data_IF_982796450620
#
_entry.id   IF_982796450620
#
_cell.length_a   1.000
_cell.length_b   1.000
_cell.length_c   1.000
_cell.angle_alpha   90.00
_cell.angle_beta   90.00
_cell.angle_gamma   90.00
#
_symmetry.space_group_name_H-M   'P 1'
#
loop_
_entity.id
_entity.type
_entity.pdbx_description
1 polymer ?
#
# COMPACT_ATOMS: atom_id res chain seq x y z
N UNK A 1 21.03 82.71 -33.73
CA UNK A 1 22.14 81.80 -32.53
C UNK A 1 21.22 81.00 -31.94
N UNK A 2 20.95 79.54 -32.50
CA UNK A 2 20.30 78.88 -31.85
C UNK A 2 21.56 77.24 -31.21
N UNK A 3 21.08 77.16 -30.20
CA UNK A 3 21.39 76.61 -28.96
C UNK A 3 20.70 75.39 -29.31
N UNK A 4 21.53 73.99 -29.75
CA UNK A 4 21.10 72.63 -29.38
C UNK A 4 21.51 72.06 -28.22
N UNK A 5 19.81 71.56 -27.87
CA UNK A 5 20.01 70.93 -26.05
C UNK A 5 20.59 69.37 -27.09
N UNK A 6 22.08 68.76 -26.59
CA UNK A 6 21.89 67.18 -26.48
C UNK A 6 21.52 66.55 -25.23
N UNK A 7 20.12 65.52 -25.59
CA UNK A 7 19.86 64.51 -24.49
C UNK A 7 20.63 63.69 -24.72
N UNK A 8 21.19 63.08 -23.58
CA UNK A 8 21.79 61.68 -23.26
C UNK A 8 20.77 61.08 -22.83
N UNK A 9 20.86 60.10 -23.52
CA UNK A 9 19.87 59.10 -22.91
C UNK A 9 21.05 57.81 -22.54
N UNK A 10 21.21 58.10 -20.84
CA UNK A 10 21.33 56.91 -20.32
C UNK A 10 20.67 55.36 -20.12
N UNK A 11 21.11 54.22 -20.79
CA UNK A 11 20.60 53.19 -20.26
C UNK A 11 20.79 52.17 -19.38
N UNK A 12 20.27 52.40 -18.13
CA UNK A 12 19.89 51.65 -17.24
C UNK A 12 20.29 50.13 -17.78
N UNK A 13 21.45 49.36 -17.48
CA UNK A 13 21.44 48.14 -17.34
C UNK A 13 20.80 46.92 -16.09
N UNK A 14 19.54 46.88 -15.44
CA UNK A 14 19.28 46.09 -14.74
C UNK A 14 19.72 44.61 -15.05
N UNK A 15 21.29 44.63 -14.02
CA UNK A 15 21.76 42.98 -13.89
C UNK A 15 20.23 42.14 -13.11
N UNK A 16 19.51 41.05 -13.92
CA UNK A 16 19.11 40.21 -13.34
C UNK A 16 19.80 39.18 -12.58
N UNK A 17 20.25 39.17 -11.19
CA UNK A 17 20.96 38.39 -10.35
C UNK A 17 19.69 36.85 -10.55
N UNK A 18 20.78 36.06 -11.14
CA UNK A 18 19.58 34.50 -11.18
C UNK A 18 19.66 34.47 -9.66
N UNK A 19 18.40 34.39 -9.53
CA UNK A 19 18.48 33.57 -8.03
C UNK A 19 19.12 31.94 -8.07
N UNK A 20 20.23 31.85 -7.50
CA UNK A 20 20.49 30.30 -7.27
C UNK A 20 19.56 29.28 -6.54
N UNK A 21 19.25 28.51 -7.30
CA UNK A 21 18.73 27.80 -6.74
C UNK A 21 19.78 26.46 -5.58
N UNK A 22 19.18 27.08 -4.26
CA UNK A 22 20.13 25.94 -2.84
C UNK A 22 20.08 24.91 -3.21
N UNK A 23 20.74 24.12 -3.57
CA UNK A 23 19.91 22.26 -3.75
C UNK A 23 19.60 22.52 -2.41
N UNK A 24 18.41 21.58 -2.43
CA UNK A 24 17.31 21.15 -1.34
C UNK A 24 18.10 19.67 -0.85
N UNK A 25 18.71 19.86 0.41
CA UNK A 25 19.68 18.54 1.10
C UNK A 25 18.58 17.08 0.75
N UNK A 26 19.42 16.14 -0.03
CA UNK A 26 19.04 14.99 -0.50
C UNK A 26 18.62 14.29 0.87
N UNK A 27 17.85 13.46 1.32
CA UNK A 27 17.89 12.43 2.50
C UNK A 27 18.15 11.05 1.51
N UNK A 28 19.65 10.67 2.45
CA UNK A 28 20.21 9.43 2.21
C UNK A 28 19.38 8.79 2.39
N UNK A 29 19.53 7.80 1.47
CA UNK A 29 19.17 5.92 1.57
C UNK A 29 19.82 4.98 2.81
N UNK A 30 18.40 4.27 3.38
CA UNK A 30 18.97 2.94 4.62
C UNK A 30 19.27 1.68 3.79
N UNK A 31 20.16 1.25 4.85
CA UNK A 31 20.66 -0.44 4.22
C UNK A 31 20.58 -0.69 5.05
N UNK A 32 20.63 -2.31 5.41
CA UNK A 32 20.41 -3.50 6.09
C UNK A 32 20.60 -3.50 7.53
N UNK A 33 21.97 -2.33 7.22
CA UNK A 33 22.87 -2.20 8.08
C UNK A 33 22.59 -0.86 8.88
N UNK A 34 21.55 -0.24 8.87
CA UNK A 34 21.00 0.65 9.32
C UNK A 34 20.07 0.29 10.84
N UNK A 35 20.27 1.27 11.36
CA UNK A 35 19.22 1.29 12.91
C UNK A 35 18.08 1.20 12.73
N UNK A 36 17.35 0.82 13.09
CA UNK A 36 15.71 1.00 13.77
C UNK A 36 15.42 2.42 14.59
N UNK A 37 16.60 3.12 15.03
CA UNK A 37 16.46 4.28 15.67
C UNK A 37 17.01 5.80 14.32
N UNK A 38 17.42 5.03 13.10
CA UNK A 38 17.73 5.84 11.63
C UNK A 38 16.47 6.15 11.14
N UNK A 39 15.75 4.88 11.23
CA UNK A 39 14.57 4.66 10.28
C UNK A 39 13.40 5.98 10.96
N UNK A 40 12.98 5.40 12.38
CA UNK A 40 12.43 6.19 13.16
C UNK A 40 12.57 7.81 13.31
N UNK A 41 14.31 8.08 12.85
CA UNK A 41 14.35 9.61 13.25
C UNK A 41 14.66 10.11 11.45
N UNK A 42 14.27 9.23 10.61
CA UNK A 42 14.54 9.57 9.29
C UNK A 42 13.60 11.19 8.98
N UNK A 43 14.15 11.72 8.58
CA UNK A 43 13.84 13.19 8.24
C UNK A 43 12.33 12.84 6.78
N UNK A 44 12.87 12.09 5.93
CA UNK A 44 11.74 11.85 5.41
C UNK A 44 10.07 11.14 5.47
N UNK A 45 10.52 10.67 7.10
CA UNK A 45 9.45 10.01 7.40
C UNK A 45 8.98 10.88 8.77
N UNK A 46 9.92 12.45 8.95
CA UNK A 46 9.16 13.06 9.61
C UNK A 46 7.37 13.53 9.74
N UNK A 47 7.16 12.93 11.63
CA UNK A 47 5.14 13.18 12.16
C UNK A 47 4.79 11.34 11.46
N UNK A 48 5.58 10.71 10.89
CA UNK A 48 4.60 8.84 10.62
C UNK A 48 5.58 7.96 10.48
N UNK A 49 6.79 8.16 11.10
CA UNK A 49 8.24 7.25 11.07
C UNK A 49 7.63 5.89 11.91
N UNK A 50 6.82 6.15 12.94
CA UNK A 50 6.15 4.65 13.81
C UNK A 50 5.22 4.22 13.39
N UNK A 51 4.52 4.63 12.13
CA UNK A 51 3.29 4.13 11.81
C UNK A 51 4.01 3.17 10.37
N UNK A 52 5.74 3.07 10.25
CA UNK A 52 5.76 2.54 9.46
C UNK A 52 6.28 0.81 9.91
N UNK A 53 6.48 0.97 11.59
CA UNK A 53 6.59 -0.19 12.61
C UNK A 53 5.60 -1.07 12.27
N UNK A 54 5.24 -2.43 12.64
CA UNK A 54 4.55 -3.30 13.02
C UNK A 54 2.99 -2.21 13.90
N UNK A 55 3.98 -1.88 15.33
CA UNK A 55 2.80 -1.45 16.19
C UNK A 55 3.66 0.37 16.19
N UNK A 56 2.74 1.31 16.09
CA UNK A 56 3.38 2.43 16.68
C UNK A 56 3.78 2.67 18.29
N UNK A 57 2.94 1.71 18.99
CA UNK A 57 2.99 1.86 20.97
C UNK A 57 4.18 0.85 20.80
N UNK A 58 4.21 -0.28 20.12
CA UNK A 58 5.92 -1.13 20.88
C UNK A 58 7.47 -0.46 20.81
N UNK A 59 7.66 -0.75 21.86
CA UNK A 59 9.15 -0.13 22.70
C UNK A 59 10.47 -0.97 21.68
N UNK A 60 10.75 -0.55 20.86
CA UNK A 60 11.78 -1.52 20.08
C UNK A 60 12.98 -1.00 20.52
N UNK A 61 13.59 -2.18 20.62
CA UNK A 61 15.41 -2.03 20.24
C UNK A 61 16.16 -0.85 19.32
N UNK A 62 15.73 0.29 19.29
CA UNK A 62 16.20 1.25 18.47
C UNK A 62 18.27 1.01 18.04
N UNK A 63 18.28 0.09 18.66
CA UNK A 63 20.03 0.00 17.91
C UNK A 63 19.77 -1.62 17.42
N UNK A 64 18.70 -1.97 17.42
CA UNK A 64 18.76 -3.30 16.46
C UNK A 64 18.88 -2.69 14.82
N UNK A 65 19.49 -3.80 14.06
CA UNK A 65 20.06 -3.15 12.76
C UNK A 65 18.06 -3.90 11.62
N UNK A 66 18.54 -3.02 11.03
CA UNK A 66 17.15 -3.52 9.62
C UNK A 66 17.36 -4.78 9.26
N UNK A 67 18.57 -5.30 9.24
CA UNK A 67 18.50 -6.84 9.53
C UNK A 67 17.83 -7.76 9.97
N UNK A 68 17.38 -7.50 11.07
CA UNK A 68 16.93 -7.65 12.39
C UNK A 68 15.37 -7.91 12.34
N UNK A 69 14.35 -7.18 11.64
CA UNK A 69 13.60 -6.72 11.15
C UNK A 69 12.17 -7.79 11.52
N UNK A 70 12.84 -8.57 10.88
CA UNK A 70 11.71 -10.03 11.08
C UNK A 70 11.24 -10.45 12.25
N UNK A 71 12.09 -9.86 13.17
CA UNK A 71 11.62 -10.27 14.57
C UNK A 71 10.88 -9.29 15.14
N UNK A 72 9.97 -8.28 14.72
CA UNK A 72 8.96 -7.73 15.00
C UNK A 72 8.01 -9.03 14.32
N UNK A 73 7.92 -9.07 13.79
CA UNK A 73 6.78 -10.09 12.71
C UNK A 73 6.36 -11.59 13.17
N UNK A 74 6.00 -11.60 14.30
CA UNK A 74 6.10 -13.52 14.41
C UNK A 74 4.92 -13.83 13.90
N UNK A 75 4.04 -13.58 13.46
CA UNK A 75 3.42 -14.48 12.36
C UNK A 75 3.93 -14.67 10.86
N UNK A 76 5.08 -14.01 10.63
CA UNK A 76 5.37 -13.66 9.08
C UNK A 76 6.59 -14.86 8.74
N UNK A 77 6.95 -15.06 8.12
CA UNK A 77 7.79 -16.38 7.29
C UNK A 77 8.38 -15.61 6.13
N UNK A 78 9.87 -16.27 5.88
CA UNK A 78 10.73 -15.18 4.73
C UNK A 78 10.60 -13.75 4.15
N UNK A 79 10.76 -13.24 6.16
CA UNK A 79 11.44 -11.85 6.02
C UNK A 79 12.47 -11.41 5.18
N UNK A 80 12.71 -10.72 4.07
CA UNK A 80 13.97 -10.47 3.15
C UNK A 80 13.85 -8.81 3.77
N UNK A 81 14.78 -8.40 4.62
CA UNK A 81 15.32 -7.51 4.80
C UNK A 81 15.66 -6.66 3.31
N UNK A 82 16.76 -7.16 2.70
CA UNK A 82 16.97 -5.97 1.77
C UNK A 82 15.68 -5.53 1.08
N UNK A 83 14.41 -6.27 0.68
CA UNK A 83 13.30 -5.77 0.15
C UNK A 83 12.78 -4.96 1.09
N UNK A 84 12.54 -5.15 2.19
CA UNK A 84 11.91 -4.25 3.58
C UNK A 84 12.85 -2.95 2.57
N UNK A 85 14.48 -2.91 3.00
CA UNK A 85 14.72 -1.55 2.84
C UNK A 85 14.59 -0.75 1.40
N UNK A 86 14.50 -1.70 0.29
CA UNK A 86 14.27 -1.34 -1.23
C UNK A 86 12.94 -0.18 -1.07
N UNK A 87 11.76 -0.87 -0.34
CA UNK A 87 10.46 -0.05 -0.55
C UNK A 87 10.70 0.60 0.18
N UNK A 88 11.29 0.76 1.76
CA UNK A 88 11.53 2.02 2.25
C UNK A 88 12.25 3.42 1.56
N UNK A 89 13.28 2.79 0.89
CA UNK A 89 14.21 3.66 0.10
C UNK A 89 13.68 4.06 -1.00
N UNK A 90 12.50 3.54 -1.48
CA UNK A 90 11.79 4.19 -3.05
C UNK A 90 10.82 5.19 -2.25
N UNK A 91 9.77 5.16 -1.12
CA UNK A 91 9.52 6.48 -0.15
C UNK A 91 10.50 7.21 -0.11
N UNK A 92 12.02 7.53 0.65
CA UNK A 92 12.15 8.12 0.68
C UNK A 92 13.04 9.16 -0.71
N UNK A 93 13.00 8.14 -1.65
CA UNK A 93 13.51 8.93 -3.26
C UNK A 93 12.40 9.78 -3.50
N UNK A 94 11.05 9.22 -3.67
CA UNK A 94 9.38 9.98 -3.71
C UNK A 94 9.68 11.29 -2.84
N UNK A 95 10.10 11.56 -1.23
CA UNK A 95 10.09 12.90 -0.84
C UNK A 95 11.30 13.18 -0.65
N UNK A 96 12.53 12.73 -1.33
CA UNK A 96 13.80 13.77 -1.92
C UNK A 96 12.99 14.53 -3.50
N UNK A 97 12.27 13.76 -3.95
CA UNK A 97 11.61 14.35 -5.41
C UNK A 97 10.90 15.33 -4.85
N UNK A 98 10.06 15.65 -3.28
CA UNK A 98 9.21 16.45 -3.20
C UNK A 98 7.90 16.50 -3.08
N UNK A 99 7.49 14.59 -3.10
CA UNK A 99 6.78 14.32 -2.97
C UNK A 99 5.62 13.62 -1.92
N UNK A 100 4.80 14.22 -1.37
CA UNK A 100 4.08 13.37 -0.22
C UNK A 100 3.96 12.20 -0.36
N UNK A 101 4.40 11.14 0.85
CA UNK A 101 4.52 9.64 0.79
C UNK A 101 3.72 9.23 1.90
N UNK A 102 2.56 10.10 2.52
CA UNK A 102 2.06 9.72 3.84
C UNK A 102 0.51 10.69 4.07
N UNK A 103 -0.43 10.12 3.69
CA UNK A 103 -1.79 10.61 3.92
C UNK A 103 -2.61 9.99 4.77
N UNK A 104 -3.05 11.12 6.16
CA UNK A 104 -4.08 10.95 6.60
C UNK A 104 -5.25 10.50 6.09
N UNK A 105 -6.14 10.02 6.54
CA UNK A 105 -7.64 9.87 5.34
C UNK A 105 -8.43 9.96 6.29
N UNK A 106 -8.24 9.96 7.79
CA UNK A 106 -9.28 10.33 8.52
C UNK A 106 -9.03 12.38 9.17
N UNK A 107 -10.16 12.74 9.02
CA UNK A 107 -9.79 14.12 9.45
C UNK A 107 -9.17 14.41 10.68
N UNK A 108 -9.15 15.75 11.18
CA UNK A 108 -8.88 16.03 12.82
C UNK A 108 -10.10 16.09 13.92
N UNK A 109 -11.00 16.08 12.92
CA UNK A 109 -12.57 16.07 14.12
C UNK A 109 -12.68 14.87 14.42
N UNK A 110 -12.17 13.48 13.22
CA UNK A 110 -12.52 12.35 13.73
C UNK A 110 -11.59 11.87 14.95
N UNK A 111 -10.54 12.11 14.31
CA UNK A 111 -9.14 11.46 15.39
C UNK A 111 -10.03 11.85 17.00
N UNK A 112 -9.92 13.28 17.05
CA UNK A 112 -10.57 14.04 17.90
C UNK A 112 -11.30 13.44 19.08
N UNK A 113 -12.51 12.88 18.09
CA UNK A 113 -14.05 11.86 18.57
C UNK A 113 -13.09 10.67 18.83
N UNK A 114 -12.38 9.49 18.12
CA UNK A 114 -11.78 9.06 18.01
C UNK A 114 -10.39 8.71 18.27
N UNK A 115 -9.58 8.73 19.10
CA UNK A 115 -8.07 9.38 19.06
C UNK A 115 -7.13 8.03 18.29
N UNK A 116 -7.92 6.54 18.63
CA UNK A 116 -7.40 5.62 17.81
C UNK A 116 -7.07 5.70 15.87
N UNK A 117 -7.65 6.51 15.55
CA UNK A 117 -7.63 6.60 14.22
C UNK A 117 -6.39 7.32 14.00
N UNK A 118 -5.77 8.66 14.90
CA UNK A 118 -4.66 8.99 14.62
C UNK A 118 -3.30 7.83 14.23
N UNK A 119 -3.75 6.87 14.94
CA UNK A 119 -2.36 5.68 14.31
C UNK A 119 -3.00 4.52 13.13
N UNK A 120 -3.71 5.54 12.15
CA UNK A 120 -3.91 5.16 10.61
C UNK A 120 -3.25 5.64 9.81
N UNK A 121 -3.15 5.53 8.62
CA UNK A 121 -2.21 6.33 7.15
C UNK A 121 -2.75 5.53 6.29
N UNK A 122 -1.75 6.19 4.93
CA UNK A 122 -1.77 5.51 3.52
C UNK A 122 -0.59 6.08 3.22
N UNK A 123 0.72 5.17 2.82
CA UNK A 123 2.00 5.31 2.32
C UNK A 123 1.42 5.08 0.89
N UNK A 124 2.29 6.01 -0.09
CA UNK A 124 1.83 6.41 -1.24
C UNK A 124 3.18 5.71 -2.40
N UNK A 125 3.38 5.01 -2.83
CA UNK A 125 4.22 4.64 -3.88
C UNK A 125 3.73 4.88 -5.48
N UNK A 126 4.41 6.06 -5.85
CA UNK A 126 3.41 6.43 -7.28
C UNK A 126 4.29 6.06 -8.26
N UNK A 127 3.41 5.79 -9.21
CA UNK A 127 3.59 5.38 -10.79
C UNK A 127 3.64 6.35 -11.56
N UNK A 128 2.84 6.11 -13.23
CA UNK A 128 3.00 7.26 -13.66
C UNK A 128 1.24 8.30 -13.43
N UNK A 129 1.56 9.40 -13.55
CA UNK A 129 0.42 10.31 -13.59
C UNK A 129 -1.05 9.41 -14.51
N UNK A 130 -2.18 9.03 -13.49
CA UNK A 130 -3.44 8.78 -14.66
C UNK A 130 -3.36 6.93 -14.54
N UNK A 131 -2.22 6.08 -13.67
CA UNK A 131 -2.29 5.04 -13.53
C UNK A 131 -3.43 4.59 -12.74
N UNK A 132 -4.20 2.99 -12.85
CA UNK A 132 -4.82 2.63 -11.88
C UNK A 132 -3.92 2.39 -10.63
N UNK A 133 -4.86 1.63 -9.61
CA UNK A 133 -3.78 1.68 -8.25
C UNK A 133 -4.25 0.66 -7.28
N UNK A 134 -3.62 0.43 -6.75
CA UNK A 134 -3.86 -1.03 -5.88
C UNK A 134 -3.59 -0.27 -4.46
N UNK A 135 -4.92 -0.90 -3.69
CA UNK A 135 -4.53 -0.46 -2.23
C UNK A 135 -4.23 -2.03 -1.57
N UNK A 136 -3.26 -2.03 -0.53
CA UNK A 136 -2.90 -3.07 0.26
C UNK A 136 -2.87 -2.96 1.43
N UNK A 137 -3.56 -4.27 2.31
CA UNK A 137 -3.74 -4.21 3.25
C UNK A 137 -3.01 -5.43 4.00
N UNK A 138 -1.96 -5.00 4.81
CA UNK A 138 -0.96 -6.24 5.35
C UNK A 138 -1.51 -6.90 6.28
N UNK A 139 -1.08 -8.06 6.40
CA UNK A 139 -1.76 -9.09 7.56
C UNK A 139 -0.79 -8.20 8.89
N UNK A 140 -0.99 -9.33 10.44
CA UNK A 140 -0.77 -9.29 11.18
C UNK A 140 -1.80 -9.28 12.65
N UNK A 141 -2.71 -10.49 11.67
CA UNK A 141 -3.82 -10.76 12.73
C UNK A 141 -4.60 -9.99 13.68
N UNK A 142 -4.71 -8.30 13.43
CA UNK A 142 -5.17 -7.81 13.86
C UNK A 142 -4.50 -6.79 15.38
N UNK A 143 -3.20 -7.43 15.32
CA UNK A 143 -2.37 -6.92 16.51
C UNK A 143 -1.63 -6.34 16.52
N UNK A 144 -1.13 -5.94 14.37
CA UNK A 144 -0.11 -4.89 14.53
C UNK A 144 -0.39 -5.03 13.30
N UNK A 145 0.53 -4.28 12.04
CA UNK A 145 0.36 -3.95 10.53
C UNK A 145 1.81 -4.78 10.57
N UNK A 146 1.58 -5.53 9.27
CA UNK A 146 2.81 -6.02 8.63
C UNK A 146 3.75 -5.28 7.85
N UNK A 147 3.43 -3.77 7.17
CA UNK A 147 3.70 -2.83 6.58
C UNK A 147 5.22 -3.36 5.70
N UNK A 148 6.16 -3.73 6.64
CA UNK A 148 7.59 -3.57 5.96
C UNK A 148 8.10 -4.95 5.60
N UNK A 149 6.85 -6.10 5.30
CA UNK A 149 7.10 -7.45 4.59
C UNK A 149 5.69 -7.70 3.53
N UNK A 150 4.63 -6.86 4.26
CA UNK A 150 3.80 -7.56 3.23
C UNK A 150 2.85 -6.02 2.45
N UNK A 151 3.64 -4.86 3.00
CA UNK A 151 3.24 -3.85 2.95
C UNK A 151 3.93 -3.44 1.14
N UNK A 152 4.99 -2.79 1.71
CA UNK A 152 5.69 -1.82 1.15
C UNK A 152 6.62 -2.84 0.04
N UNK A 153 6.82 -3.97 0.01
CA UNK A 153 7.41 -4.52 -0.81
C UNK A 153 6.71 -4.98 -1.94
N UNK A 154 4.94 -5.57 -1.52
CA UNK A 154 4.34 -5.46 -2.50
C UNK A 154 3.72 -4.27 -3.51
N UNK A 155 4.22 -3.20 -2.83
CA UNK A 155 3.60 -2.07 -3.08
C UNK A 155 4.84 -1.58 -4.52
N UNK A 156 6.14 -1.92 -4.14
CA UNK A 156 7.15 -1.85 -4.77
C UNK A 156 7.51 -2.59 -6.23
N UNK A 157 6.59 -4.23 -6.25
CA UNK A 157 6.44 -4.66 -7.38
C UNK A 157 5.67 -4.22 -7.99
N UNK A 158 4.25 -3.74 -7.59
CA UNK A 158 2.91 -3.14 -8.39
C UNK A 158 3.17 -2.07 -9.24
N UNK A 159 4.44 -1.20 -8.44
CA UNK A 159 4.85 0.05 -8.90
C UNK A 159 5.79 -0.30 -9.97
N UNK A 160 6.65 -1.47 -9.99
CA UNK A 160 7.49 -1.67 -11.16
C UNK A 160 7.15 -1.70 -12.23
N UNK A 161 5.54 -2.08 -11.88
CA UNK A 161 4.45 -2.58 -13.24
C UNK A 161 4.21 -1.53 -13.42
N UNK A 162 4.08 -0.41 -13.09
CA UNK A 162 3.74 0.61 -13.84
C UNK A 162 2.57 1.09 -13.09
N UNK A 163 1.67 0.66 -12.09
CA UNK A 163 0.59 0.90 -11.28
C UNK A 163 0.84 2.27 -9.88
N UNK A 164 0.19 2.70 -9.57
CA UNK A 164 -0.07 3.20 -8.21
C UNK A 164 -0.04 2.45 -6.79
N UNK A 165 0.33 2.27 -5.91
CA UNK A 165 0.18 1.64 -4.89
C UNK A 165 0.13 2.18 -3.33
N UNK A 166 -1.37 1.65 -2.89
CA UNK A 166 -1.00 2.48 -1.55
C UNK A 166 -1.12 1.61 -0.89
N UNK A 167 -0.34 1.31 0.59
CA UNK A 167 -0.67 0.48 1.99
C UNK A 167 -0.86 1.32 2.99
N UNK A 168 -2.03 0.38 3.52
CA UNK A 168 -3.01 0.99 4.23
C UNK A 168 -2.10 0.73 5.58
N UNK A 169 -2.13 1.98 6.64
CA UNK A 169 -2.23 1.42 8.14
C UNK A 169 -3.58 1.34 8.82
N UNK A 170 -3.62 0.41 9.31
CA UNK A 170 -5.35 0.19 10.30
C UNK A 170 -4.96 0.21 11.39
N UNK A 171 -6.42 0.30 11.94
CA UNK A 171 -5.95 0.60 14.10
C UNK A 171 -6.08 -1.11 13.98
N UNK A 172 -5.29 -1.65 14.85
CA UNK A 172 -4.88 -2.63 15.50
C UNK A 172 -5.46 -2.46 16.73
N UNK A 173 -5.87 -4.07 17.12
CA UNK A 173 -6.91 -4.54 18.74
C UNK A 173 -8.01 -4.10 18.78
N UNK A 174 -8.65 -3.66 17.83
CA UNK A 174 -9.84 -3.37 17.59
C UNK A 174 -10.51 -4.57 17.20
N UNK A 175 -10.42 -5.28 16.28
CA UNK A 175 -10.96 -6.49 15.28
C UNK A 175 -10.91 -6.51 13.97
N UNK A 176 -11.65 -7.41 13.44
CA UNK A 176 -11.25 -7.07 11.76
C UNK A 176 -12.35 -6.00 11.45
N UNK A 177 -13.37 -6.17 12.25
CA UNK A 177 -14.62 -4.87 11.31
C UNK A 177 -14.48 -3.35 11.44
N UNK A 178 -13.60 -3.27 12.63
CA UNK A 178 -12.79 -1.82 12.75
C UNK A 178 -11.73 -1.77 11.87
N UNK A 179 -10.86 -2.76 11.47
CA UNK A 179 -10.18 -2.85 10.70
C UNK A 179 -10.49 -2.60 9.13
N UNK A 180 -11.55 -3.24 8.87
CA UNK A 180 -12.35 -3.24 7.40
C UNK A 180 -12.80 -1.80 7.42
N UNK A 181 -13.40 -1.02 8.07
CA UNK A 181 -13.68 0.40 8.28
C UNK A 181 -13.08 1.14 7.74
N UNK A 182 -11.61 1.13 8.38
CA UNK A 182 -10.36 1.94 8.08
C UNK A 182 -9.90 1.51 6.49
N UNK A 183 -10.31 0.10 6.07
CA UNK A 183 -9.80 -0.03 4.42
C UNK A 183 -11.03 0.84 3.62
N UNK A 184 -12.50 0.86 4.20
CA UNK A 184 -13.38 1.59 3.31
C UNK A 184 -13.12 3.25 3.47
N UNK A 185 -12.56 3.82 4.90
CA UNK A 185 -12.35 5.48 4.27
C UNK A 185 -11.11 5.12 4.18
N UNK A 186 -10.12 4.66 3.72
CA UNK A 186 -9.26 4.71 2.78
C UNK A 186 -9.83 4.60 1.54
N UNK A 187 -10.23 3.81 1.02
CA UNK A 187 -10.64 3.67 -0.07
C UNK A 187 -11.42 4.84 -0.73
N UNK A 188 -12.34 5.56 0.14
CA UNK A 188 -13.03 7.16 -0.29
C UNK A 188 -12.22 7.79 -0.28
N UNK A 189 -11.02 8.07 1.19
CA UNK A 189 -10.17 9.35 1.09
C UNK A 189 -9.44 9.15 -0.85
N UNK A 190 -9.07 8.15 -1.16
CA UNK A 190 -8.51 7.99 -2.73
C UNK A 190 -9.35 8.37 -3.58
N UNK A 191 -10.47 7.92 -3.76
CA UNK A 191 -11.51 8.00 -4.54
C UNK A 191 -11.97 9.48 -4.67
N UNK A 192 -12.24 10.35 -3.39
CA UNK A 192 -12.31 11.77 -3.69
C UNK A 192 -10.89 12.65 -3.86
N UNK A 193 -10.05 12.32 -3.38
CA UNK A 193 -8.83 13.17 -4.03
C UNK A 193 -7.81 12.42 -5.31
N UNK A 194 -8.55 12.04 -6.42
CA UNK A 194 -8.12 11.15 -7.28
C UNK A 194 -7.42 11.71 -8.00
N UNK A 195 -7.53 13.32 -8.50
CA UNK A 195 -7.04 14.43 -8.92
C UNK A 195 -5.98 14.73 -8.38
N UNK A 196 -5.92 14.62 -7.25
CA UNK A 196 -4.77 15.13 -6.40
C UNK A 196 -3.69 14.55 -6.36
N UNK A 197 -4.00 13.19 -6.11
CA UNK A 197 -3.37 11.74 -5.93
C UNK A 197 -2.83 11.45 -7.21
N UNK A 198 -3.55 12.36 -8.42
CA UNK A 198 -3.16 11.75 -9.94
C UNK A 198 -3.36 10.26 -10.35
N UNK A 199 -4.43 9.63 -10.05
CA UNK A 199 -4.48 8.12 -9.74
C UNK A 199 -5.92 8.03 -10.63
N UNK A 200 -6.27 6.95 -11.52
CA UNK A 200 -7.52 6.70 -11.97
C UNK A 200 -8.46 5.99 -11.03
N UNK A 201 -9.38 6.27 -11.28
CA UNK A 201 -10.43 5.43 -10.01
C UNK A 201 -11.34 4.27 -10.88
N UNK A 202 -11.05 4.13 -11.94
CA UNK A 202 -11.35 2.98 -13.02
C UNK A 202 -10.14 1.93 -12.76
N UNK A 203 -10.85 0.72 -12.63
CA UNK A 203 -10.16 -0.45 -12.82
C UNK A 203 -8.88 -0.98 -11.58
N UNK A 204 -9.43 0.08 -10.56
CA UNK A 204 -8.41 -0.23 -9.13
C UNK A 204 -8.48 -1.55 -8.42
N UNK A 205 -7.59 -2.07 -8.26
CA UNK A 205 -7.31 -3.13 -7.42
C UNK A 205 -7.55 -3.22 -5.81
N UNK A 206 -7.69 -4.46 -4.48
CA UNK A 206 -7.73 -3.95 -3.55
C UNK A 206 -6.80 -5.67 -3.15
N UNK A 207 -5.82 -5.41 -2.19
CA UNK A 207 -4.98 -6.66 -1.84
C UNK A 207 -4.76 -6.80 -0.25
N UNK A 208 -4.20 -7.55 -0.16
CA UNK A 208 -4.45 -8.61 1.41
C UNK A 208 -3.50 -9.64 1.67
N UNK A 209 -3.40 -9.66 3.03
CA UNK A 209 -2.35 -10.26 3.52
C UNK A 209 -3.15 -11.13 4.41
N UNK A 210 -3.13 -12.58 4.65
CA UNK A 210 -4.02 -12.86 6.50
C UNK A 210 -4.78 -12.19 6.92
N UNK A 211 -5.22 -11.59 7.64
CA UNK A 211 -5.63 -10.23 8.04
C UNK A 211 -6.46 -9.80 7.00
N UNK A 212 -5.33 -8.93 6.81
CA UNK A 212 -5.81 -8.13 5.52
C UNK A 212 -6.43 -8.42 4.22
N UNK A 213 -6.09 -10.06 3.78
CA UNK A 213 -6.16 -10.36 3.06
C UNK A 213 -8.72 -10.55 3.32
N UNK A 214 -8.79 -11.05 4.82
CA UNK A 214 -9.70 -10.73 4.81
C UNK A 214 -10.91 -9.56 5.08
N UNK A 215 -9.81 -8.22 5.06
CA UNK A 215 -10.34 -6.92 4.61
C UNK A 215 -10.48 -7.12 3.48
N UNK A 216 -9.67 -7.23 2.67
CA UNK A 216 -10.15 -7.11 0.91
C UNK A 216 -11.05 -8.03 0.17
N UNK A 217 -10.93 -9.01 0.83
CA UNK A 217 -12.05 -10.05 0.40
C UNK A 217 -13.50 -9.76 0.65
N UNK A 218 -13.12 -8.63 1.97
CA UNK A 218 -14.51 -8.61 2.52
C UNK A 218 -15.13 -7.13 1.82
N UNK A 219 -14.45 -6.46 1.85
CA UNK A 219 -14.60 -5.20 0.27
C UNK A 219 -15.23 -5.71 -0.97
N UNK A 220 -14.72 -6.87 -1.30
CA UNK A 220 -15.18 -7.38 -2.74
C UNK A 220 -16.28 -8.03 -2.77
N UNK A 221 -16.51 -8.54 -1.45
CA UNK A 221 -18.02 -9.29 -1.45
C UNK A 221 -19.00 -8.18 -0.80
N UNK A 222 -19.16 -7.13 -0.05
CA UNK A 222 -19.95 -6.45 0.46
C UNK A 222 -19.60 -5.33 0.18
N UNK A 223 -18.82 -4.69 -0.66
CA UNK A 223 -18.61 -3.21 -0.93
C UNK A 223 -18.13 -2.36 0.19
N UNK A 224 -17.94 -1.30 -0.15
CA UNK A 224 -17.03 0.07 0.83
C UNK A 224 -18.42 0.82 1.50
N UNK A 225 -19.61 0.66 1.20
CA UNK A 225 -20.46 1.15 2.04
C UNK A 225 -20.70 0.68 2.68
N UNK A 226 -20.91 -1.06 2.99
CA UNK A 226 -20.83 -1.96 3.77
C UNK A 226 -20.15 -1.17 5.34
N UNK A 227 -19.28 -0.48 4.94
CA UNK A 227 -18.06 -0.75 6.15
C UNK A 227 -17.68 0.73 6.73
N UNK A 228 -19.16 1.52 6.31
CA UNK A 228 -19.00 3.18 6.90
C UNK A 228 -18.36 3.66 5.35
N UNK A 229 -17.91 3.63 4.45
CA UNK A 229 -17.08 4.61 3.31
C UNK A 229 -18.04 4.90 2.25
N UNK A 230 -17.42 5.63 1.30
CA UNK A 230 -18.83 6.03 0.29
C UNK A 230 -19.14 5.02 -0.65
N UNK A 231 -20.65 4.84 -1.64
CA UNK A 231 -20.47 3.94 -2.82
C UNK A 231 -19.99 3.98 -3.75
N UNK A 232 -19.15 3.01 -3.29
CA UNK A 232 -18.19 2.82 -4.51
C UNK A 232 -18.27 2.08 -5.63
N UNK A 233 -17.87 1.93 -6.51
CA UNK A 233 -17.93 0.53 -7.91
C UNK A 233 -16.84 -0.58 -6.67
N UNK A 234 -17.16 -1.45 -7.31
CA UNK A 234 -16.54 -2.83 -6.62
C UNK A 234 -14.89 -2.98 -7.35
N UNK A 235 -13.93 -3.44 -6.66
CA UNK A 235 -12.56 -3.19 -7.46
C UNK A 235 -12.76 -4.16 -8.85
N UNK A 236 -11.50 -4.39 -9.48
CA UNK A 236 -11.60 -4.42 -11.00
C UNK A 236 -10.71 -6.41 -10.46
N UNK A 237 -10.35 -6.04 -9.30
CA UNK A 237 -9.60 -7.55 -8.67
C UNK A 237 -9.61 -7.22 -7.67
N UNK A 238 -9.51 -8.55 -6.58
CA UNK A 238 -9.18 -8.56 -5.10
C UNK A 238 -8.13 -9.57 -5.47
N UNK A 239 -6.86 -9.49 -4.64
CA UNK A 239 -6.08 -10.28 -4.07
C UNK A 239 -5.54 -10.54 -2.98
N UNK A 240 -5.52 -11.95 -2.49
CA UNK A 240 -5.77 -12.64 -1.33
C UNK A 240 -4.49 -13.49 -1.23
N UNK A 241 -3.86 -13.30 0.07
CA UNK A 241 -2.94 -14.24 0.22
C UNK A 241 -3.14 -14.72 1.58
N UNK A 242 -3.27 -16.05 1.96
CA UNK A 242 -2.77 -17.02 2.89
C UNK A 242 -4.23 -16.34 3.99
N UNK A 243 -5.23 -16.65 3.99
CA UNK A 243 -6.60 -16.44 4.75
C UNK A 243 -7.47 -17.39 4.63
N UNK A 244 -8.18 -17.48 6.16
CA UNK A 244 -8.67 -18.30 6.55
C UNK A 244 -10.53 -17.61 6.05
N UNK A 245 -10.51 -17.20 5.70
CA UNK A 245 -11.72 -15.92 5.21
C UNK A 245 -12.77 -16.98 4.15
N UNK A 246 -14.04 -17.49 4.41
CA UNK A 246 -14.82 -17.91 3.29
C UNK A 246 -15.85 -17.46 3.01
N UNK A 247 -16.36 -16.51 3.71
CA UNK A 247 -17.58 -15.54 3.00
C UNK A 247 -17.26 -15.16 1.71
N UNK A 248 -18.51 -15.36 0.62
CA UNK A 248 -18.05 -15.19 -0.88
C UNK A 248 -19.47 -15.00 -1.22
N UNK A 249 -20.04 -13.44 -2.67
CA UNK A 249 -21.14 -14.37 -3.01
C UNK A 249 -20.89 -14.21 -4.55
N UNK A 250 -21.94 -14.31 -5.33
CA UNK A 250 -21.79 -14.85 -6.74
C UNK A 250 -21.42 -13.56 -7.56
N UNK A 251 -21.40 -11.81 -7.19
CA UNK A 251 -21.15 -10.84 -7.28
C UNK A 251 -19.72 -10.27 -6.68
N UNK A 252 -18.83 -11.54 -6.10
CA UNK A 252 -17.18 -11.33 -6.36
C UNK A 252 -16.66 -10.77 -7.12
N UNK A 253 -16.06 -9.91 -7.39
CA UNK A 253 -14.28 -9.11 -8.12
C UNK A 253 -13.79 -10.77 -8.73
N UNK A 254 -13.14 -10.65 -9.66
CA UNK A 254 -12.30 -11.00 -10.42
C UNK A 254 -11.30 -11.54 -8.82
N UNK A 255 -10.83 -12.89 -8.61
CA UNK A 255 -10.19 -13.10 -7.42
C UNK A 255 -8.99 -13.81 -7.73
N UNK A 256 -7.96 -13.52 -7.09
CA UNK A 256 -6.46 -13.93 -7.10
C UNK A 256 -6.10 -14.24 -5.72
N UNK A 257 -6.14 -15.43 -5.95
CA UNK A 257 -5.91 -16.40 -4.40
C UNK A 257 -3.85 -16.81 -4.16
N UNK A 258 -3.47 -17.03 -3.24
CA UNK A 258 -2.54 -17.52 -2.95
C UNK A 258 -2.29 -18.41 -0.94
N UNK A 259 -1.53 -19.53 -1.47
CA UNK A 259 -1.99 -20.28 0.10
C UNK A 259 -0.71 -20.63 0.31
N UNK A 260 0.23 -21.19 1.29
CA UNK A 260 1.02 -21.97 1.50
C UNK A 260 0.49 -22.90 2.13
N UNK A 261 0.81 -25.03 1.78
CA UNK A 261 0.00 -25.83 1.88
C UNK A 261 0.54 -26.46 2.98
N UNK A 262 1.62 -25.83 4.15
CA UNK A 262 2.19 -26.06 5.16
C UNK A 262 1.44 -24.78 6.19
N UNK A 263 0.43 -23.53 5.95
CA UNK A 263 0.00 -22.92 6.24
C UNK A 263 -1.00 -23.77 7.71
N UNK A 264 -0.19 -23.31 8.97
CA UNK A 264 -0.80 -24.03 10.30
C UNK A 264 -1.73 -22.47 10.89
N UNK A 265 -1.92 -21.77 10.49
CA UNK A 265 -2.64 -20.71 10.91
C UNK A 265 -3.72 -20.20 10.58
N UNK A 266 -3.63 -19.84 8.96
CA UNK A 266 -4.87 -19.84 8.19
C UNK A 266 -4.86 -22.00 6.92
N UNK A 267 -5.63 -22.62 7.36
CA UNK A 267 -6.23 -23.36 6.86
C UNK A 267 -6.58 -23.30 5.36
N UNK A 268 -4.83 -24.25 4.21
CA UNK A 268 -5.30 -24.28 3.15
C UNK A 268 -6.62 -24.50 2.68
N UNK A 269 -7.48 -25.45 3.58
CA UNK A 269 -8.36 -25.88 2.62
C UNK A 269 -9.28 -25.29 2.73
N UNK A 270 -9.85 -24.11 3.72
CA UNK A 270 -10.85 -22.93 3.79
C UNK A 270 -10.68 -22.06 2.73
N UNK A 271 -9.11 -22.21 1.94
CA UNK A 271 -9.17 -21.19 0.80
C UNK A 271 -9.61 -21.80 -0.60
N UNK A 272 -9.14 -22.85 -0.57
CA UNK A 272 -9.61 -24.16 -1.49
C UNK A 272 -11.04 -23.83 -1.55
N UNK A 273 -12.09 -24.32 0.05
CA UNK A 273 -13.03 -24.16 -0.55
C UNK A 273 -13.83 -22.95 -1.20
N UNK A 274 -13.28 -22.00 -0.36
CA UNK A 274 -13.67 -20.58 -0.81
C UNK A 274 -13.46 -20.17 -2.21
N UNK A 275 -12.58 -20.71 -2.97
CA UNK A 275 -11.91 -20.84 -4.89
C UNK A 275 -13.26 -21.47 -5.10
N UNK A 276 -13.16 -22.90 -4.29
CA UNK A 276 -14.11 -23.53 -5.15
C UNK A 276 -15.53 -23.30 -5.88
N UNK A 277 -16.11 -22.59 -4.35
CA UNK A 277 -17.29 -21.49 -4.37
C UNK A 277 -17.70 -20.79 -4.97
N UNK A 278 -15.93 -19.89 -5.61
CA UNK A 278 -16.32 -18.73 -6.35
C UNK A 278 -16.65 -19.23 -8.09
N UNK A 279 -15.65 -20.12 -8.19
CA UNK A 279 -15.77 -21.04 -9.64
C UNK A 279 -16.95 -21.38 -10.09
N UNK A 280 -18.02 -21.56 -9.04
CA UNK A 280 -19.44 -22.01 -9.18
C UNK A 280 -20.33 -21.11 -9.21
N UNK A 281 -19.76 -19.86 -8.60
CA UNK A 281 -20.75 -18.88 -8.35
C UNK A 281 -20.59 -17.89 -10.42
N UNK A 282 -18.99 -18.94 -10.92
CA UNK A 282 -19.38 -18.00 -12.35
C UNK A 282 -17.96 -16.78 -12.22
N UNK A 283 -17.18 -16.60 -10.62
CA UNK A 283 -16.30 -15.70 -10.69
C UNK A 283 -15.04 -15.93 -11.36
N UNK A 284 -14.35 -15.37 -11.97
CA UNK A 284 -13.13 -15.89 -12.41
C UNK A 284 -12.28 -15.82 -11.27
N UNK A 285 -11.42 -16.46 -11.50
CA UNK A 285 -10.11 -17.42 -9.85
C UNK A 285 -9.34 -17.67 -10.62
N UNK A 286 -8.11 -17.66 -10.19
CA UNK A 286 -6.40 -17.90 -10.01
C UNK A 286 -6.28 -18.49 -8.76
N UNK A 287 -5.92 -19.38 -8.74
CA UNK A 287 -5.48 -20.12 -7.43
C UNK A 287 -4.03 -20.67 -7.87
N UNK A 288 -2.72 -20.62 -6.20
CA UNK A 288 -1.76 -20.71 -6.38
C UNK A 288 -1.86 -21.84 -5.16
N UNK A 289 -1.68 -22.79 -4.47
CA UNK A 289 -1.01 -23.45 -3.35
C UNK A 289 0.37 -24.13 -3.53
N UNK A 290 1.34 -23.28 -2.49
CA UNK A 290 2.77 -23.58 -2.41
C UNK A 290 2.93 -24.49 -1.46
N UNK A 291 3.49 -25.96 -2.05
CA UNK A 291 3.71 -27.00 -1.19
C UNK A 291 4.69 -26.86 -0.12
N UNK A 292 5.58 -26.37 -0.26
CA UNK A 292 6.93 -26.28 0.21
C UNK A 292 6.86 -24.75 1.86
N UNK A 293 5.80 -24.16 1.54
CA UNK A 293 5.59 -22.76 2.45
C UNK A 293 4.40 -22.81 3.58
N UNK A 294 4.72 -22.09 4.51
CA UNK A 294 3.57 -21.96 5.59
C UNK A 294 3.16 -20.33 5.27
N UNK A 295 2.76 -20.08 6.49
CA UNK A 295 2.06 -18.86 6.61
C UNK A 295 2.70 -17.63 6.25
N UNK A 296 2.39 -16.81 5.71
CA UNK A 296 3.20 -14.84 5.81
C UNK A 296 4.30 -15.06 5.25
N UNK A 297 4.41 -15.73 3.98
CA UNK A 297 5.59 -15.95 2.81
C UNK A 297 5.89 -14.43 2.15
N UNK A 298 5.37 -13.86 2.65
CA UNK A 298 5.54 -12.16 1.87
C UNK A 298 5.44 -11.96 0.10
N UNK A 299 6.41 -11.63 -0.45
CA UNK A 299 6.74 -11.66 -1.90
C UNK A 299 6.91 -13.41 -2.39
N UNK A 300 7.50 -14.07 -1.23
CA UNK A 300 8.14 -15.40 -1.46
C UNK A 300 8.89 -15.10 -2.03
N UNK A 301 10.01 -14.17 -2.06
CA UNK A 301 11.49 -13.95 -2.76
C UNK A 301 12.34 -15.36 -2.41
N UNK A 302 12.91 -15.68 -3.12
CA UNK A 302 13.76 -17.14 -2.73
C UNK A 302 13.17 -18.46 -2.49
N UNK A 303 11.98 -18.65 -3.02
CA UNK A 303 11.31 -19.47 -2.15
C UNK A 303 10.57 -19.96 -3.92
N UNK A 304 9.69 -20.92 -3.75
CA UNK A 304 8.57 -21.23 -4.97
C UNK A 304 7.85 -20.44 -5.16
N UNK A 305 7.20 -19.50 -4.47
CA UNK A 305 6.27 -18.29 -4.77
C UNK A 305 6.65 -17.47 -5.12
N UNK A 306 8.47 -17.12 -5.46
CA UNK A 306 9.05 -16.14 -6.33
C UNK A 306 7.82 -15.60 -7.48
N UNK A 307 7.54 -14.46 -7.26
CA UNK A 307 6.71 -13.65 -8.65
C UNK A 307 5.48 -14.03 -8.98
N UNK A 308 4.82 -14.36 -7.86
CA UNK A 308 3.71 -14.67 -7.88
C UNK A 308 2.04 -13.18 -7.74
N UNK A 309 3.16 -12.13 -7.29
CA UNK A 309 3.16 -10.84 -7.54
C UNK A 309 2.97 -10.21 -8.72
N UNK A 310 3.65 -10.96 -9.50
CA UNK A 310 3.62 -10.45 -11.00
C UNK A 310 2.72 -11.33 -11.74
N UNK A 311 2.51 -12.40 -11.51
CA UNK A 311 1.23 -13.06 -11.75
C UNK A 311 0.02 -12.60 -11.37
N UNK A 312 -0.07 -11.95 -10.31
CA UNK A 312 -1.52 -10.96 -9.66
C UNK A 312 -1.62 -9.89 -10.62
N UNK A 313 -0.75 -9.27 -10.52
CA UNK A 313 -0.80 -8.07 -11.40
C UNK A 313 -0.72 -8.48 -12.67
N UNK A 314 -0.40 -9.58 -13.25
CA UNK A 314 -1.00 -10.04 -14.69
C UNK A 314 -2.66 -10.12 -15.07
N UNK A 315 -2.83 -10.65 -13.75
CA UNK A 315 -4.59 -11.06 -13.65
C UNK A 315 -5.16 -10.26 -13.84
N UNK A 316 -5.00 -9.32 -12.47
CA UNK A 316 -5.55 -7.76 -13.27
C UNK A 316 -5.57 -6.68 -13.94
N UNK A 317 -4.39 -6.83 -14.68
CA UNK A 317 -4.59 -6.29 -16.37
C UNK A 317 -5.60 -7.05 -17.43
N UNK A 318 -5.58 -8.53 -17.22
CA UNK A 318 -6.95 -8.95 -17.89
C UNK A 318 -8.28 -8.80 -17.39
N UNK A 319 -8.32 -8.70 -16.12
CA UNK A 319 -9.73 -8.19 -15.65
C UNK A 319 -9.92 -6.86 -15.92
N UNK A 320 -9.49 -5.82 -16.38
CA UNK A 320 -9.17 -4.54 -16.45
C UNK A 320 -9.77 -4.80 -17.98
N UNK A 321 -9.59 -5.50 -18.98
CA UNK A 321 -9.72 -5.95 -20.38
C UNK A 321 -11.02 -6.42 -20.81
N UNK A 322 -11.57 -6.70 -19.58
CA UNK A 322 -12.88 -8.12 -20.22
C UNK A 322 -14.07 -7.13 -19.61
N UNK A 323 -14.78 -6.62 -21.01
CA UNK A 323 -16.76 -5.55 -20.27
C UNK A 323 -17.46 -6.47 -19.21
N UNK A 324 -17.56 -5.52 -18.63
CA UNK A 324 -18.12 -5.96 -17.18
C UNK A 324 -19.46 -6.39 -17.90
N UNK A 325 -19.90 -7.75 -17.14
CA UNK A 325 -20.92 -8.14 -17.83
C UNK A 325 -21.75 -7.49 -17.39
N UNK A 326 -23.07 -7.95 -18.90
CA UNK A 326 -24.15 -7.21 -18.91
C UNK A 326 -25.57 -7.60 -17.30
N UNK A 327 -25.74 -6.63 -17.27
CA UNK A 327 -26.64 -6.82 -15.95
C UNK A 327 -28.13 -7.60 -16.15
N UNK A 328 -27.69 -8.87 -15.70
CA UNK A 328 -28.97 -9.72 -15.95
C UNK A 328 -30.23 -9.44 -15.50
#
# INVERSE_FOLDING_TARGET
>A
MKQRTCLVLGCLMVAVTAAGTVPKAEFAGLTVDSRVGELLNHPAFAGFADRILPRADLEVDRDAKLSTIASLLPYHEHVDPPEVVRGLNRLIDDANAGRQVFFDFYTETEKQREPSKAQTGLFFLRARPGAPFAVIAPGGGFSYVGSVHEGFPYALQINQRGHNAFVLRYRVGQGGTVATEDLAAALSYIFRNAGALEVTTSDFSVWGSSAGARMAAAIGTHGVARFGGDALPKPSAVVIAYTGHSDYSADDPPTFAVVGQRDRIASPSTMERRVQALRRAGVAVAFRNYPALGHGFGTGTGTNAQGWIDEAVDFWERAQRQPAPEPR
#
